data_IF_839327312972
#
_entry.id   IF_839327312972
#
_cell.length_a   1.000
_cell.length_b   1.000
_cell.length_c   1.000
_cell.angle_alpha   90.00
_cell.angle_beta   90.00
_cell.angle_gamma   90.00
#
_symmetry.space_group_name_H-M   'P 1'
#
loop_
_entity.id
_entity.type
_entity.pdbx_description
1 polymer ?
#
# COMPACT_ATOMS: atom_id res chain seq x y z
N UNK A 1 0.05 -12.68 -0.33
CA UNK A 1 -1.17 -12.52 0.98
C UNK A 1 -2.33 -12.75 0.16
N UNK A 2 -3.00 -11.75 -0.71
CA UNK A 2 -4.28 -12.27 -1.25
C UNK A 2 -4.53 -14.20 -1.39
N UNK A 3 -3.63 -14.58 -2.35
CA UNK A 3 -4.12 -15.56 -2.80
C UNK A 3 -4.60 -16.47 -1.22
N UNK A 4 -3.34 -16.64 -0.16
CA UNK A 4 -3.61 -17.36 1.09
C UNK A 4 -4.39 -16.86 1.70
N UNK A 5 -4.97 -15.61 1.58
CA UNK A 5 -6.59 -15.42 2.65
C UNK A 5 -7.35 -15.77 1.76
N UNK A 6 -7.93 -15.86 0.33
CA UNK A 6 -8.50 -16.48 -0.61
C UNK A 6 -8.77 -17.72 -0.10
N UNK A 7 -7.93 -19.03 -0.36
CA UNK A 7 -7.81 -20.29 -0.42
C UNK A 7 -7.85 -20.49 1.18
N UNK A 8 -7.10 -20.08 2.03
CA UNK A 8 -6.86 -20.52 3.28
C UNK A 8 -5.35 -21.92 3.77
N UNK A 9 -4.83 -21.78 2.29
CA UNK A 9 -3.84 -22.60 1.73
C UNK A 9 -2.38 -22.29 0.98
N UNK A 10 -1.68 -22.89 0.59
CA UNK A 10 -0.97 -22.42 -0.63
C UNK A 10 -1.09 -22.57 -1.77
N UNK A 11 -1.81 -21.30 -3.02
CA UNK A 11 -1.65 -21.58 -3.98
C UNK A 11 -0.84 -22.29 -4.75
N UNK A 12 -1.29 -23.05 -5.99
CA UNK A 12 -0.23 -24.01 -6.83
C UNK A 12 1.30 -22.38 -6.98
N UNK A 13 1.95 -23.58 -6.79
CA UNK A 13 3.54 -22.83 -7.10
C UNK A 13 3.91 -22.23 -8.43
N UNK A 14 3.39 -22.46 -9.77
CA UNK A 14 3.30 -21.74 -10.86
C UNK A 14 2.35 -20.63 -10.60
N UNK A 15 1.54 -20.85 -10.42
CA UNK A 15 0.01 -19.31 -10.18
C UNK A 15 1.08 -18.24 -8.96
N UNK A 16 1.54 -18.91 -8.24
CA UNK A 16 2.23 -17.83 -6.94
C UNK A 16 3.20 -17.00 -7.95
N UNK A 17 4.66 -18.13 -8.42
CA UNK A 17 5.34 -16.97 -8.99
C UNK A 17 4.40 -16.24 -10.16
N UNK A 18 3.70 -16.33 -11.24
CA UNK A 18 2.93 -15.85 -12.15
C UNK A 18 2.83 -14.68 -11.28
N UNK A 19 1.54 -14.63 -10.71
CA UNK A 19 1.12 -13.72 -10.10
C UNK A 19 2.01 -12.62 -9.41
N UNK A 20 3.11 -13.44 -8.19
CA UNK A 20 3.91 -11.99 -7.99
C UNK A 20 4.62 -11.66 -8.94
N UNK A 21 4.92 -12.48 -10.00
CA UNK A 21 6.46 -11.62 -11.09
C UNK A 21 5.66 -10.86 -11.20
N UNK A 22 4.24 -10.86 -12.20
CA UNK A 22 2.90 -9.60 -12.61
C UNK A 22 3.28 -8.71 -11.71
N UNK A 23 2.49 -8.93 -10.24
CA UNK A 23 2.13 -7.19 -9.46
C UNK A 23 3.55 -6.77 -9.41
N UNK A 24 4.93 -7.54 -9.16
CA UNK A 24 5.99 -7.25 -9.00
C UNK A 24 6.38 -5.87 -10.19
N UNK A 25 6.25 -6.78 -11.69
CA UNK A 25 7.16 -5.69 -12.53
C UNK A 25 5.78 -4.61 -12.93
N UNK A 26 4.69 -4.74 -12.43
CA UNK A 26 3.40 -3.51 -12.82
C UNK A 26 4.09 -2.22 -11.72
N UNK A 27 4.56 -2.96 -9.99
CA UNK A 27 4.84 -1.98 -9.15
C UNK A 27 6.28 -1.31 -9.88
N UNK A 28 7.13 -2.11 -10.29
CA UNK A 28 8.52 -1.79 -10.40
C UNK A 28 8.60 -0.85 -11.90
N UNK A 29 7.55 -1.24 -12.81
CA UNK A 29 7.22 -0.17 -13.51
C UNK A 29 6.95 1.12 -13.09
N UNK A 30 5.67 1.03 -12.41
CA UNK A 30 5.20 2.48 -11.90
C UNK A 30 6.38 3.39 -11.16
N UNK A 31 7.02 3.02 -10.17
CA UNK A 31 8.33 3.19 -9.56
C UNK A 31 9.62 4.11 -10.26
N UNK A 32 9.68 2.83 -11.36
CA UNK A 32 11.20 3.00 -12.02
C UNK A 32 10.30 4.55 -12.61
N UNK A 33 8.63 4.50 -13.13
CA UNK A 33 8.42 5.68 -13.76
C UNK A 33 7.96 6.79 -13.03
N UNK A 34 8.21 7.02 -11.81
CA UNK A 34 7.71 7.62 -10.86
C UNK A 34 8.94 8.70 -10.32
N UNK A 35 10.50 7.78 -10.20
CA UNK A 35 11.95 8.17 -10.35
C UNK A 35 12.27 9.09 -11.83
N UNK A 36 11.45 8.80 -13.20
CA UNK A 36 11.68 9.74 -14.17
C UNK A 36 10.97 10.67 -14.17
N UNK A 37 9.52 10.75 -13.29
CA UNK A 37 8.88 12.16 -12.72
C UNK A 37 9.72 13.18 -12.62
N UNK A 38 10.22 12.04 -11.65
CA UNK A 38 10.98 13.20 -10.32
C UNK A 38 12.26 13.88 -10.28
N UNK A 39 13.35 13.60 -11.59
CA UNK A 39 13.89 13.83 -11.75
C UNK A 39 14.45 15.63 -11.49
N UNK A 40 13.81 16.10 -11.71
CA UNK A 40 14.34 17.78 -11.50
C UNK A 40 14.32 18.08 -9.71
N UNK A 41 13.30 17.40 -8.91
CA UNK A 41 12.86 17.41 -7.73
C UNK A 41 13.51 16.42 -6.60
N UNK A 42 14.02 15.25 -7.55
CA UNK A 42 15.60 14.26 -6.69
C UNK A 42 17.07 15.45 -7.06
N UNK A 43 17.11 15.53 -7.81
CA UNK A 43 18.68 16.57 -8.28
C UNK A 43 18.91 17.26 -7.32
N UNK A 44 17.54 17.55 -5.97
CA UNK A 44 17.66 18.72 -4.79
C UNK A 44 17.70 17.82 -3.85
N UNK A 45 16.99 16.66 -3.58
CA UNK A 45 16.34 16.31 -2.29
C UNK A 45 17.39 14.93 -2.50
N UNK A 46 17.28 14.47 -3.73
CA UNK A 46 17.83 12.98 -3.15
C UNK A 46 19.24 12.96 -4.32
N UNK A 47 19.88 13.50 -4.36
CA UNK A 47 20.94 13.85 -5.87
C UNK A 47 21.81 12.37 -5.74
N UNK A 48 21.96 11.02 -4.65
CA UNK A 48 22.54 9.83 -4.87
C UNK A 48 21.55 8.92 -5.75
N UNK A 49 20.41 9.81 -5.83
CA UNK A 49 19.60 8.19 -6.70
C UNK A 49 20.09 7.65 -8.09
N UNK A 50 19.35 7.23 -8.79
CA UNK A 50 20.56 6.53 -10.21
C UNK A 50 20.34 7.58 -10.86
N UNK A 51 19.06 8.30 -11.19
CA UNK A 51 19.00 9.24 -12.36
C UNK A 51 19.93 10.39 -12.07
N UNK A 52 19.62 11.20 -11.44
CA UNK A 52 20.31 12.53 -10.83
C UNK A 52 21.82 11.80 -10.73
N UNK A 53 21.95 11.14 -9.98
CA UNK A 53 24.16 10.65 -9.91
C UNK A 53 24.60 10.28 -11.56
N UNK A 54 23.51 10.42 -12.74
CA UNK A 54 23.52 9.92 -14.06
C UNK A 54 24.49 8.31 -14.26
N UNK A 55 23.87 7.40 -12.90
CA UNK A 55 24.35 6.33 -12.96
C UNK A 55 23.60 5.41 -13.92
N UNK A 56 22.32 6.20 -14.45
CA UNK A 56 20.74 5.75 -15.36
C UNK A 56 20.42 6.63 -16.39
N UNK A 57 20.34 7.07 -17.64
CA UNK A 57 20.06 7.98 -18.10
C UNK A 57 18.12 7.66 -17.77
N UNK A 58 17.75 9.22 -17.89
CA UNK A 58 16.18 9.08 -18.35
C UNK A 58 15.21 7.83 -19.10
N UNK A 59 15.76 8.31 -20.13
CA UNK A 59 15.74 7.11 -21.36
C UNK A 59 15.76 5.61 -21.27
N UNK A 60 16.75 5.03 -20.26
CA UNK A 60 17.08 4.00 -19.94
C UNK A 60 15.79 3.59 -18.64
N UNK A 61 15.83 4.25 -18.10
CA UNK A 61 14.37 4.17 -16.93
C UNK A 61 13.42 4.10 -17.76
N UNK A 62 12.80 4.86 -18.71
CA UNK A 62 11.93 5.29 -19.11
C UNK A 62 11.42 3.78 -19.99
N UNK A 63 12.32 3.32 -20.60
CA UNK A 63 12.18 2.20 -21.71
C UNK A 63 12.28 0.93 -20.30
N UNK A 64 13.16 0.79 -19.22
CA UNK A 64 12.68 0.06 -17.86
C UNK A 64 11.30 -0.50 -17.57
N UNK A 65 10.89 1.14 -17.52
CA UNK A 65 9.43 1.07 -16.81
C UNK A 65 8.12 0.68 -18.23
N UNK A 66 8.80 0.65 -19.63
CA UNK A 66 7.56 0.36 -20.24
C UNK A 66 7.89 -1.16 -20.42
N UNK A 67 9.33 -1.77 -20.24
CA UNK A 67 9.53 -3.11 -20.69
C UNK A 67 8.75 -3.76 -19.43
N UNK A 68 9.10 -3.25 -17.76
CA UNK A 68 8.44 -4.01 -17.06
C UNK A 68 6.47 -3.83 -17.23
N UNK A 69 6.25 -2.86 -17.64
CA UNK A 69 4.76 -2.69 -17.55
C UNK A 69 4.24 -4.29 -18.37
N UNK A 70 5.01 -4.38 -19.97
CA UNK A 70 4.79 -4.72 -20.73
C UNK A 70 4.88 -6.22 -20.37
N UNK A 71 6.05 -7.16 -20.03
CA UNK A 71 5.59 -8.24 -18.45
C UNK A 71 5.11 -8.29 -18.20
N UNK A 72 4.40 -7.10 -17.05
CA UNK A 72 3.49 -7.18 -15.98
C UNK A 72 2.10 -7.60 -16.96
N UNK A 73 1.69 -6.74 -17.34
CA UNK A 73 0.36 -6.82 -18.36
C UNK A 73 0.69 -8.58 -19.04
N UNK A 74 1.85 -9.33 -19.35
CA UNK A 74 1.67 -10.60 -20.36
C UNK A 74 1.28 -11.52 -18.89
N UNK A 75 1.96 -12.11 -17.46
CA UNK A 75 2.05 -12.53 -17.04
C UNK A 75 0.97 -12.09 -16.26
N UNK A 76 0.00 -11.35 -16.12
CA UNK A 76 -1.31 -11.16 -15.96
C UNK A 76 -2.91 -11.48 -16.99
N UNK A 77 -2.25 -11.63 -17.86
CA UNK A 77 -3.44 -11.95 -19.47
C UNK A 77 -2.74 -13.62 -19.43
N UNK A 78 -1.84 -13.93 -19.17
CA UNK A 78 -1.82 -16.03 -18.96
C UNK A 78 -2.08 -16.12 -17.64
N UNK A 79 -2.67 -15.34 -16.48
CA UNK A 79 -3.25 -16.39 -15.54
C UNK A 79 -4.50 -15.94 -15.87
N UNK A 80 -5.61 -14.92 -15.89
CA UNK A 80 -6.96 -14.84 -16.52
C UNK A 80 -6.85 -13.05 -17.05
N UNK A 81 -8.33 -13.00 -17.99
CA UNK A 81 -8.71 -11.57 -18.12
C UNK A 81 -9.08 -10.67 -17.36
N UNK A 82 -9.60 -11.10 -16.11
CA UNK A 82 -9.72 -10.33 -14.81
C UNK A 82 -8.44 -9.88 -14.39
N UNK A 83 -7.40 -11.01 -14.04
CA UNK A 83 -6.39 -10.17 -13.15
C UNK A 83 -5.75 -9.22 -14.32
N UNK A 84 -5.59 -9.60 -15.70
CA UNK A 84 -5.36 -8.36 -16.64
C UNK A 84 -6.12 -7.05 -16.34
N UNK A 85 -6.94 -7.10 -16.29
CA UNK A 85 -7.89 -5.91 -15.58
C UNK A 85 -7.46 -5.19 -14.60
N UNK A 86 -6.83 -5.90 -13.22
CA UNK A 86 -6.67 -5.66 -12.35
C UNK A 86 -5.18 -4.62 -12.71
N UNK A 87 -4.11 -5.76 -13.17
CA UNK A 87 -3.14 -4.40 -13.84
C UNK A 87 -3.07 -3.77 -14.54
N UNK A 88 -3.78 -3.60 -15.41
CA UNK A 88 -4.47 -2.27 -16.34
C UNK A 88 -4.80 -1.16 -15.28
N UNK A 89 -6.16 -1.59 -14.55
CA UNK A 89 -5.84 -0.37 -13.43
C UNK A 89 -4.87 0.11 -12.62
N UNK A 90 -3.99 -0.93 -11.85
CA UNK A 90 -3.20 -0.61 -11.47
C UNK A 90 -2.47 -0.04 -12.23
N UNK A 91 -1.95 -0.01 -13.48
CA UNK A 91 -0.99 0.71 -14.15
C UNK A 91 -1.60 1.96 -14.15
N UNK A 92 -2.98 2.03 -14.71
CA UNK A 92 -3.35 3.43 -14.50
C UNK A 92 -3.27 4.86 -13.77
N UNK A 93 -3.84 3.47 -12.26
CA UNK A 93 -3.60 4.43 -11.43
C UNK A 93 -2.04 5.13 -11.10
N UNK A 94 -1.30 3.96 -11.51
CA UNK A 94 0.16 4.72 -10.88
C UNK A 94 0.62 5.60 -12.06
N UNK A 95 0.53 5.74 -13.45
CA UNK A 95 0.37 6.76 -13.99
C UNK A 95 -0.04 8.03 -14.11
N UNK A 96 -1.42 8.20 -13.63
CA UNK A 96 -2.19 9.50 -12.70
C UNK A 96 -1.55 9.78 -11.54
N UNK A 97 -1.30 9.29 -11.20
CA UNK A 97 -0.37 9.84 -9.62
C UNK A 97 0.93 10.21 -10.14
N UNK A 98 1.96 9.82 -10.96
CA UNK A 98 2.90 10.06 -10.90
C UNK A 98 2.92 11.18 -12.23
N UNK A 99 1.87 11.42 -12.74
CA UNK A 99 1.78 12.43 -13.85
C UNK A 99 1.22 13.58 -13.20
N UNK A 100 0.12 13.58 -12.20
CA UNK A 100 -1.12 14.67 -11.99
C UNK A 100 -1.88 14.79 -10.94
N UNK A 101 -1.51 13.78 -9.84
CA UNK A 101 -2.35 13.43 -8.72
C UNK A 101 -1.35 13.63 -7.42
N UNK A 102 -0.40 13.57 -7.76
CA UNK A 102 0.85 13.88 -6.44
C UNK A 102 1.10 15.02 -5.78
N UNK A 103 0.56 16.42 -6.93
CA UNK A 103 0.27 17.22 -6.13
C UNK A 103 -1.11 17.68 -5.36
N UNK A 104 -2.25 16.28 -5.41
CA UNK A 104 -3.48 16.68 -5.54
C UNK A 104 -4.16 16.42 -3.76
N UNK A 105 -2.59 16.14 -3.03
CA UNK A 105 -3.44 16.28 -1.44
C UNK A 105 -4.45 15.09 -1.27
N UNK A 106 -5.13 15.04 -0.50
CA UNK A 106 -6.19 13.64 0.03
C UNK A 106 -6.51 12.86 -1.24
N UNK A 107 -6.96 13.34 -2.98
CA UNK A 107 -7.26 12.69 -3.50
C UNK A 107 -6.40 11.68 -4.46
N UNK A 108 -4.79 12.07 -4.01
CA UNK A 108 -3.38 11.59 -4.57
C UNK A 108 -3.32 10.39 -3.45
N UNK A 109 -3.54 10.61 -2.19
CA UNK A 109 -3.38 9.28 -1.25
C UNK A 109 -4.45 8.78 -1.33
N UNK A 110 -5.97 9.18 -1.41
CA UNK A 110 -6.66 8.33 -0.95
C UNK A 110 -6.31 7.40 -2.61
N UNK A 111 -6.27 7.67 -3.90
CA UNK A 111 -5.87 6.91 -4.85
C UNK A 111 -5.01 5.68 -4.70
N UNK A 112 -3.76 6.23 -3.91
CA UNK A 112 -2.50 5.15 -3.96
C UNK A 112 -2.84 4.01 -2.76
N UNK A 113 -3.63 4.63 -1.58
CA UNK A 113 -3.93 3.46 -0.97
C UNK A 113 -4.95 3.01 -1.45
N UNK A 114 -5.75 3.21 -2.45
CA UNK A 114 -6.78 1.89 -3.10
C UNK A 114 -5.66 0.75 -4.12
N UNK A 115 -4.73 1.62 -4.43
CA UNK A 115 -3.65 0.71 -5.44
C UNK A 115 -3.00 -0.48 -4.51
N UNK A 116 -3.06 -0.05 -3.26
CA UNK A 116 -2.17 -0.80 -2.09
C UNK A 116 -3.39 -1.85 -1.89
N UNK A 117 -4.67 -1.55 -1.71
CA UNK A 117 -5.99 -2.56 -1.15
C UNK A 117 -5.72 -3.61 -2.35
N UNK A 118 -6.03 -2.66 -3.67
CA UNK A 118 -6.08 -3.66 -4.90
C UNK A 118 -4.83 -4.77 -4.77
N UNK A 119 -4.09 -5.13 -3.92
CA UNK A 119 -2.80 -5.61 -4.54
C UNK A 119 -3.51 -7.35 -3.65
N UNK A 120 -3.85 -7.00 -2.61
CA UNK A 120 -4.76 -8.38 -1.84
C UNK A 120 -5.90 -8.72 -3.13
N UNK A 121 -6.66 -7.89 -3.68
CA UNK A 121 -7.97 -8.20 -4.64
C UNK A 121 -6.97 -9.30 -5.50
N UNK A 122 -6.13 -8.15 -6.51
CA UNK A 122 -5.17 -8.99 -7.27
C UNK A 122 -4.91 -10.26 -6.88
N UNK A 123 -4.22 -10.50 -5.85
CA UNK A 123 -4.19 -11.71 -5.00
C UNK A 123 -4.92 -13.01 -4.90
N UNK A 124 -6.00 -12.17 -4.58
CA UNK A 124 -7.89 -13.49 -4.61
C UNK A 124 -7.85 -14.03 -6.28
N UNK A 125 -8.03 -12.78 -6.87
CA UNK A 125 -8.36 -12.59 -8.18
C UNK A 125 -7.51 -13.91 -9.31
N UNK A 126 -5.81 -14.41 -8.90
CA UNK A 126 -4.92 -14.85 -9.62
C UNK A 126 -5.39 -16.34 -9.38
N UNK A 127 -6.34 -16.71 -8.46
CA UNK A 127 -6.98 -18.00 -7.83
C UNK A 127 -8.51 -17.70 -8.23
N UNK A 128 -8.63 -16.75 -8.59
CA UNK A 128 -10.15 -17.08 -8.74
C UNK A 128 -11.69 -16.58 -8.20
N UNK A 129 -10.78 -16.04 -6.75
CA UNK A 129 -11.41 -15.73 -5.36
C UNK A 129 -11.45 -14.18 -5.56
N UNK A 130 -11.85 -13.04 -6.31
CA UNK A 130 -11.15 -11.21 -5.99
C UNK A 130 -12.35 -10.96 -5.26
N UNK A 131 -13.59 -11.61 -4.85
CA UNK A 131 -14.57 -11.15 -3.81
C UNK A 131 -14.64 -11.63 -2.68
N UNK A 132 -13.91 -13.03 -2.37
CA UNK A 132 -13.58 -12.88 -1.11
C UNK A 132 -14.07 -12.55 -0.19
N UNK A 133 -14.59 -12.47 0.95
CA UNK A 133 -15.13 -11.39 2.15
C UNK A 133 -13.31 -11.33 2.98
N UNK A 134 -12.42 -12.46 3.46
CA UNK A 134 -11.38 -11.75 4.22
C UNK A 134 -10.31 -11.49 2.76
N UNK A 135 -10.44 -11.15 1.68
CA UNK A 135 -9.50 -10.49 0.65
C UNK A 135 -10.25 -8.81 0.94
N UNK A 136 -11.19 -8.61 0.56
CA UNK A 136 -12.14 -7.41 0.53
C UNK A 136 -12.38 -6.82 2.28
N UNK A 137 -11.97 -7.76 2.94
CA UNK A 137 -11.90 -7.01 4.10
C UNK A 137 -10.00 -6.08 4.67
N UNK A 138 -9.48 -7.53 4.18
CA UNK A 138 -7.95 -7.48 4.57
C UNK A 138 -7.79 -5.85 3.09
N UNK A 139 -8.13 -6.02 1.80
CA UNK A 139 -7.85 -4.70 1.34
C UNK A 139 -8.58 -3.57 1.85
N UNK A 140 -9.43 -3.47 2.53
CA UNK A 140 -10.11 -2.14 2.99
C UNK A 140 -9.06 -1.87 4.04
N UNK A 141 -8.68 -2.91 5.10
CA UNK A 141 -7.67 -2.81 6.24
C UNK A 141 -6.72 -1.97 5.33
N UNK A 142 -5.99 -2.20 4.44
CA UNK A 142 -4.46 -1.94 4.25
C UNK A 142 -4.86 -0.81 3.14
N UNK A 143 -6.02 -0.37 2.88
CA UNK A 143 -6.40 0.96 2.18
C UNK A 143 -6.21 1.96 3.17
N UNK A 144 -7.04 1.90 4.17
CA UNK A 144 -7.41 2.86 5.39
C UNK A 144 -6.00 3.00 5.60
N UNK A 145 -5.31 1.62 6.33
CA UNK A 145 -3.97 1.87 6.94
C UNK A 145 -2.87 3.06 5.83
N UNK A 146 -2.84 2.56 4.98
CA UNK A 146 -2.15 3.74 3.76
C UNK A 146 -2.66 4.65 3.73
N UNK A 147 -4.04 4.79 3.82
CA UNK A 147 -4.25 6.37 3.72
C UNK A 147 -4.26 7.40 5.10
N UNK A 148 -4.08 6.32 6.41
CA UNK A 148 -4.02 7.39 7.68
C UNK A 148 -2.46 7.39 7.21
N UNK A 149 -1.62 6.60 7.03
CA UNK A 149 -0.46 6.71 6.78
C UNK A 149 0.19 8.29 5.49
N UNK A 150 -0.55 8.45 4.74
CA UNK A 150 0.10 9.12 3.51
C UNK A 150 -0.08 10.81 4.18
N UNK A 151 -1.20 10.46 4.65
CA UNK A 151 -2.24 11.81 5.78
C UNK A 151 -1.17 12.37 6.80
N UNK A 152 -0.12 11.44 7.26
CA UNK A 152 0.60 11.19 8.16
C UNK A 152 1.63 11.96 7.86
N UNK A 153 2.13 11.45 6.66
CA UNK A 153 3.61 11.12 6.35
C UNK A 153 3.82 12.69 5.43
N UNK A 154 2.53 13.24 4.75
CA UNK A 154 2.02 14.49 4.64
C UNK A 154 2.63 15.55 5.60
N UNK A 155 1.89 15.41 6.81
CA UNK A 155 2.13 15.90 8.03
C UNK A 155 3.54 16.41 8.56
N UNK A 156 4.29 14.98 8.12
CA UNK A 156 5.88 15.60 8.85
C UNK A 156 6.57 15.87 7.21
N UNK A 157 5.97 16.10 6.12
CA UNK A 157 6.87 16.56 4.78
C UNK A 157 6.45 17.75 4.42
N UNK A 158 5.51 18.63 5.36
CA UNK A 158 5.34 20.06 4.81
C UNK A 158 5.82 21.03 4.11
N UNK A 159 7.43 21.24 4.43
CA UNK A 159 8.40 21.39 3.73
C UNK A 159 8.56 21.51 2.57
N UNK A 160 8.56 19.96 2.73
CA UNK A 160 8.71 19.36 0.88
C UNK A 160 7.80 19.14 0.21
N UNK A 161 6.39 19.44 0.95
CA UNK A 161 5.41 19.46 0.13
C UNK A 161 5.23 21.15 -0.64
N UNK A 162 5.01 22.00 0.41
CA UNK A 162 5.49 23.14 -0.14
C UNK A 162 6.46 23.54 -1.36
N UNK A 163 7.14 22.84 -1.73
CA UNK A 163 7.95 23.47 -2.44
C UNK A 163 7.49 22.84 -4.06
N UNK A 164 6.52 21.33 -4.24
CA UNK A 164 6.06 21.14 -5.37
C UNK A 164 4.63 21.60 -5.54
N UNK A 165 4.05 22.38 -4.64
CA UNK A 165 3.01 23.46 -4.63
C UNK A 165 1.95 22.48 -4.14
N UNK A 166 1.88 20.97 -3.44
CA UNK A 166 1.13 20.32 -2.81
C UNK A 166 -0.55 20.62 -2.01
N UNK A 167 -1.50 19.98 -2.22
CA UNK A 167 -2.33 20.33 -2.03
C UNK A 167 -3.05 19.34 -0.68
N UNK A 168 -1.84 18.90 -0.12
CA UNK A 168 -1.88 18.09 1.52
C UNK A 168 -2.92 18.69 2.05
N UNK A 169 -3.27 17.40 3.29
CA UNK A 169 -4.08 18.46 4.25
C UNK A 169 -3.26 19.10 5.18
N UNK A 170 -2.34 18.26 5.64
CA UNK A 170 -1.61 19.44 6.51
C UNK A 170 -1.42 20.90 6.19
N UNK A 171 -1.02 21.31 4.93
CA UNK A 171 -0.62 22.57 4.16
C UNK A 171 -2.46 22.96 4.58
N UNK A 172 -3.69 22.73 3.97
CA UNK A 172 -4.61 23.35 4.01
C UNK A 172 -5.25 23.35 5.09
N UNK A 173 -4.88 22.55 6.28
CA UNK A 173 -5.72 22.50 7.25
C UNK A 173 -4.98 22.52 8.69
N UNK A 174 -3.32 22.31 8.57
CA UNK A 174 -2.41 22.77 9.37
C UNK A 174 -2.27 20.86 9.54
N UNK A 175 -1.15 20.72 10.23
CA UNK A 175 -0.47 19.64 10.72
C UNK A 175 -1.43 18.83 12.06
N UNK A 176 -1.83 19.74 12.90
CA UNK A 176 -2.90 18.46 14.10
C UNK A 176 -3.86 18.56 13.45
N UNK A 177 -4.93 19.23 12.24
CA UNK A 177 -5.89 18.67 11.85
C UNK A 177 -5.46 17.23 10.30
N UNK A 178 -4.64 17.23 10.05
CA UNK A 178 -4.27 16.24 9.05
C UNK A 178 -3.65 14.95 10.44
N UNK A 179 -3.28 14.98 11.37
CA UNK A 179 -2.64 14.17 12.47
C UNK A 179 -3.82 13.76 13.00
N UNK A 180 -5.51 14.27 13.71
CA UNK A 180 -6.27 13.85 13.77
C UNK A 180 -6.96 12.72 13.16
N UNK A 181 -6.94 13.75 11.39
CA UNK A 181 -7.75 12.52 10.52
C UNK A 181 -7.40 11.47 10.48
N UNK A 182 -5.79 11.35 9.98
CA UNK A 182 -5.08 9.87 10.73
C UNK A 182 -5.33 9.05 11.42
N UNK A 183 -5.35 9.94 13.10
CA UNK A 183 -6.11 9.09 13.70
C UNK A 183 -7.34 8.45 14.51
N UNK A 184 -8.20 9.42 13.42
CA UNK A 184 -9.25 8.95 13.14
C UNK A 184 -9.25 7.46 12.32
N UNK A 185 -8.87 7.64 11.06
CA UNK A 185 -8.72 6.15 10.37
C UNK A 185 -8.08 5.30 10.34
N UNK A 186 -7.28 5.45 12.12
CA UNK A 186 -6.71 4.38 12.38
C UNK A 186 -7.65 3.52 13.79
N UNK A 187 -7.77 4.26 14.13
CA UNK A 187 -9.02 4.33 14.92
C UNK A 187 -10.26 3.53 14.35
N UNK A 188 -10.78 3.44 13.21
CA UNK A 188 -11.70 3.03 12.06
C UNK A 188 -11.36 1.64 11.47
N UNK A 189 -9.73 1.54 11.23
CA UNK A 189 -9.19 0.13 11.47
C UNK A 189 -9.13 -0.59 12.77
N UNK A 190 -9.08 -0.33 13.74
CA UNK A 190 -9.16 -0.74 14.95
C UNK A 190 -10.46 -1.51 14.85
N UNK A 191 -11.71 -1.03 14.91
CA UNK A 191 -12.78 -1.31 14.71
C UNK A 191 -13.10 -2.30 13.83
N UNK A 192 -12.58 -1.96 12.84
CA UNK A 192 -13.18 -3.41 11.50
C UNK A 192 -12.14 -4.40 11.59
N UNK A 193 -11.37 -4.39 12.52
CA UNK A 193 -10.74 -5.74 12.63
C UNK A 193 -11.01 -6.73 13.39
N UNK A 194 -12.50 -6.61 13.79
CA UNK A 194 -13.24 -7.07 14.94
C UNK A 194 -14.41 -7.75 13.95
N UNK A 195 -14.76 -7.19 13.26
CA UNK A 195 -15.65 -8.07 12.01
C UNK A 195 -15.28 -9.19 12.05
N UNK A 196 -14.22 -10.18 11.88
CA UNK A 196 -14.93 -10.92 11.70
C UNK A 196 -15.00 -11.79 12.80
N UNK A 197 -15.15 -11.51 13.61
CA UNK A 197 -15.41 -12.03 14.96
C UNK A 197 -16.94 -11.54 15.00
N UNK A 198 -17.57 -10.74 15.31
CA UNK A 198 -18.79 -10.73 15.24
C UNK A 198 -19.28 -11.71 14.63
N UNK A 199 -19.14 -11.22 13.03
CA UNK A 199 -19.61 -12.26 11.88
C UNK A 199 -19.15 -14.18 11.97
N UNK A 200 -18.50 -14.18 12.85
CA UNK A 200 -18.39 -15.21 12.89
C UNK A 200 -17.89 -16.03 12.08
N UNK A 201 -16.69 -14.80 11.03
CA UNK A 201 -16.05 -15.56 9.99
C UNK A 201 -14.61 -16.89 10.62
N UNK A 202 -13.94 -16.14 11.39
CA UNK A 202 -12.62 -16.41 12.10
C UNK A 202 -12.95 -17.54 13.66
N UNK A 203 -12.73 -18.16 13.83
CA UNK A 203 -12.09 -18.78 15.35
C UNK A 203 -11.49 -17.65 16.46
N UNK A 204 -11.73 -17.39 17.66
CA UNK A 204 -11.24 -17.20 18.29
C UNK A 204 -9.91 -16.97 18.45
N UNK A 205 -8.97 -17.90 17.95
CA UNK A 205 -7.35 -18.39 17.72
C UNK A 205 -6.92 -16.89 17.04
N UNK A 206 -7.77 -16.26 16.30
CA UNK A 206 -7.06 -15.43 15.16
C UNK A 206 -6.90 -14.18 16.07
N UNK A 207 -7.79 -14.02 17.24
CA UNK A 207 -7.57 -12.75 18.09
C UNK A 207 -6.04 -12.49 18.77
N UNK A 208 -5.50 -13.58 18.77
CA UNK A 208 -4.44 -13.33 19.08
C UNK A 208 -3.64 -11.78 18.22
N UNK A 209 -3.34 -12.81 16.91
CA UNK A 209 -2.46 -11.62 16.11
C UNK A 209 -3.12 -10.32 15.18
N UNK A 210 -4.75 -10.03 15.90
CA UNK A 210 -5.45 -9.34 15.50
C UNK A 210 -5.07 -7.91 16.88
N UNK A 211 -5.29 -8.12 18.11
CA UNK A 211 -4.91 -7.73 19.50
C UNK A 211 -3.52 -7.15 19.41
N UNK A 212 -2.40 -7.81 18.95
CA UNK A 212 -0.93 -7.60 19.15
C UNK A 212 -1.20 -6.52 17.27
N UNK A 213 -2.19 -6.56 16.47
CA UNK A 213 -1.85 -5.65 15.21
C UNK A 213 -2.85 -3.94 15.74
N UNK A 214 -3.46 -4.57 16.52
CA UNK A 214 -4.25 -3.34 17.34
C UNK A 214 -3.58 -2.53 18.23
N UNK A 215 -2.59 -3.32 18.91
CA UNK A 215 -2.08 -2.49 20.16
C UNK A 215 -0.86 -1.78 19.15
N UNK A 216 -0.42 -2.19 18.16
CA UNK A 216 0.41 -1.63 16.94
C UNK A 216 -0.28 -0.61 16.29
N UNK A 217 -1.61 -0.32 16.32
CA UNK A 217 -2.16 0.78 16.08
C UNK A 217 -2.41 2.01 17.00
N UNK A 218 -2.69 1.23 17.97
CA UNK A 218 -3.40 2.15 18.85
C UNK A 218 -1.90 3.23 19.82
N UNK A 219 -1.24 2.34 20.14
CA UNK A 219 -0.24 2.92 20.92
C UNK A 219 0.51 3.85 19.60
N UNK A 220 1.74 3.79 18.45
CA UNK A 220 1.47 4.69 17.91
C UNK A 220 0.78 5.61 17.62
N UNK A 221 -0.12 5.58 17.49
CA UNK A 221 -1.49 6.74 16.80
C UNK A 221 -1.28 7.43 18.13
N UNK A 222 -1.63 7.01 19.30
CA UNK A 222 -1.34 7.90 20.55
C UNK A 222 -0.35 8.57 20.60
N UNK A 223 0.60 8.50 20.41
CA UNK A 223 1.98 9.49 19.97
C UNK A 223 2.55 10.45 19.30
N UNK A 224 1.73 9.55 17.47
CA UNK A 224 2.01 10.13 16.39
C UNK A 224 0.90 11.56 16.65
N UNK A 225 -0.16 11.69 17.27
CA UNK A 225 -1.30 12.71 17.72
C UNK A 225 -0.55 13.72 18.31
N UNK A 226 0.59 13.24 19.15
CA UNK A 226 1.43 14.42 20.32
C UNK A 226 2.45 14.52 19.19
N UNK A 227 3.03 14.12 18.20
CA UNK A 227 4.35 14.71 17.93
C UNK A 227 4.07 16.03 16.95
N UNK A 228 5.03 17.13 17.08
CA UNK A 228 5.03 18.48 16.12
C UNK A 228 6.49 18.23 15.45
N UNK A 229 7.27 17.25 15.37
CA UNK A 229 8.33 17.50 14.73
C UNK A 229 8.52 16.28 14.02
N UNK A 230 9.92 16.01 13.44
CA UNK A 230 10.32 14.75 12.65
C UNK A 230 10.18 13.05 13.55
N UNK A 231 9.86 13.12 14.79
CA UNK A 231 9.53 11.74 15.47
C UNK A 231 8.56 11.39 15.28
N UNK A 232 7.46 11.54 14.17
CA UNK A 232 6.32 11.08 13.83
C UNK A 232 6.29 9.92 13.49
N UNK A 233 7.50 10.23 12.80
CA UNK A 233 8.01 9.22 11.36
C UNK A 233 8.39 7.76 11.71
N UNK A 234 8.67 7.90 12.79
CA UNK A 234 8.99 7.05 14.23
C UNK A 234 7.65 5.33 14.17
N UNK A 235 6.90 6.63 14.68
CA UNK A 235 5.69 5.65 15.09
C UNK A 235 4.93 5.49 13.55
N UNK A 236 4.55 6.10 12.63
CA UNK A 236 4.34 5.65 11.29
C UNK A 236 5.02 4.75 10.96
N UNK A 237 6.05 4.61 11.08
CA UNK A 237 6.62 3.19 10.42
C UNK A 237 6.60 1.82 11.95
N UNK A 238 6.36 2.77 12.73
CA UNK A 238 5.49 1.23 13.93
C UNK A 238 4.39 0.65 13.45
N UNK A 239 3.68 1.63 12.99
CA UNK A 239 2.68 1.14 12.69
C UNK A 239 2.37 0.17 11.34
N UNK A 240 2.99 0.16 10.32
CA UNK A 240 3.44 -1.01 9.45
C UNK A 240 4.05 -2.14 9.76
N UNK A 241 5.36 -1.37 10.80
CA UNK A 241 5.88 -2.86 11.28
C UNK A 241 4.87 -3.96 12.20
N UNK A 242 3.99 -3.38 12.82
CA UNK A 242 3.11 -3.75 13.47
C UNK A 242 1.86 -4.33 12.69
N UNK A 243 1.31 -3.79 11.49
CA UNK A 243 0.36 -4.43 10.61
C UNK A 243 1.42 -5.73 10.07
N UNK A 244 2.47 -5.60 9.66
CA UNK A 244 3.27 -6.37 8.57
C UNK A 244 3.38 -8.00 9.59
N UNK A 245 3.64 -7.73 10.69
CA UNK A 245 4.09 -8.75 12.09
C UNK A 245 2.74 -9.59 12.60
N UNK A 246 1.25 -8.79 12.84
CA UNK A 246 0.28 -9.27 12.84
C UNK A 246 -0.31 -10.19 11.73
N UNK A 247 0.08 -9.80 10.61
CA UNK A 247 -0.94 -10.07 9.42
C UNK A 247 -0.11 -11.35 9.16
N UNK A 248 1.16 -11.88 9.33
CA UNK A 248 2.33 -12.71 9.05
C UNK A 248 1.96 -13.74 10.37
N UNK A 249 1.62 -13.63 11.39
CA UNK A 249 1.46 -14.30 12.56
C UNK A 249 -0.03 -14.89 11.87
N UNK A 250 -1.07 -13.92 11.47
CA UNK A 250 -2.35 -14.46 11.25
C UNK A 250 -2.32 -15.06 10.07
N UNK A 251 -0.99 -15.42 9.12
CA UNK A 251 -1.26 -16.49 8.12
C UNK A 251 -0.44 -17.59 8.31
N UNK A 252 0.67 -17.47 9.86
CA UNK A 252 1.11 -18.46 10.01
C UNK A 252 -0.02 -19.57 10.79
N UNK A 253 -1.60 -19.20 11.34
CA UNK A 253 -1.21 -19.58 12.16
C UNK A 253 -2.98 -19.92 11.03
N UNK A 254 -3.37 -19.48 9.96
CA UNK A 254 -3.98 -19.75 9.04
C UNK A 254 -3.55 -21.68 8.59
N UNK A 255 -2.27 -21.39 7.59
CA UNK A 255 -1.96 -22.60 6.97
C UNK A 255 -1.53 -23.90 8.08
N UNK A 256 -1.10 -23.12 9.22
CA UNK A 256 -1.76 -24.82 10.64
C UNK A 256 -2.81 -24.96 10.60
N UNK A 257 -3.92 -24.37 10.59
CA UNK A 257 -5.14 -24.64 11.40
C UNK A 257 -6.00 -25.08 9.90
N UNK A 258 -5.48 -25.33 8.62
CA UNK A 258 -5.99 -25.33 7.39
C UNK A 258 -5.34 -26.63 7.18
N UNK A 259 -4.69 -27.96 8.12
CA UNK A 259 -4.08 -29.06 7.86
C UNK A 259 -4.91 -29.76 8.96
#
# INVERSE_FOLDING_TARGET
MGQLLALGEFAPLLVTIFGFMSVFSISASILVLNDFFDIETDKINAPHRPIPAKLVSPSEAFWLSIFLLFVGLVLSYLISIIVLLFSITLAVIGFLYNGKLKKSGLIGNILVSISVGMTFIYGGATVGLPLNKMVLLFSLIAVLIDLGEEIASDAMDIKGDLIINSNSLAIKYGMPAALKISGFIFLFVVLLTFVPFIMNWLPLIYLIPILIMDFFFIYPTVRLLRSRNDEGRKYIRWIYLGATVGLLIFLAIRLISTQ
#
